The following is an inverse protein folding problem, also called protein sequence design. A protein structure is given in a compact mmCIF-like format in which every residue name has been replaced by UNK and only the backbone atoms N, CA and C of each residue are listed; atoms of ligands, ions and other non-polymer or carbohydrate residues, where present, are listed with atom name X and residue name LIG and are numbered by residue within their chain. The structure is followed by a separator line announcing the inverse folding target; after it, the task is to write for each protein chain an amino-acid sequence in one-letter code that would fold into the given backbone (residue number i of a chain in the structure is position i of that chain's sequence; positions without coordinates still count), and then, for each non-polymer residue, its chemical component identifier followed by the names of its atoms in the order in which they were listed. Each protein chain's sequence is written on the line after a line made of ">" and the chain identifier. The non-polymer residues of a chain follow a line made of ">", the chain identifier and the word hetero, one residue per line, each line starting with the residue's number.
data_IF_898648678527
#
_entry.id   IF_898648678527
#
_cell.length_a   1.000
_cell.length_b   1.000
_cell.length_c   1.000
_cell.angle_alpha   90.00
_cell.angle_beta   90.00
_cell.angle_gamma   90.00
#
_symmetry.space_group_name_H-M   'P 1'
#
loop_
_entity.id
_entity.type
_entity.pdbx_description
1 polymer ?
#
# COMPACT_ATOMS: atom_id res chain seq x y z
N UNK A 1 78.50 17.91 -37.45
CA UNK A 1 78.66 16.74 -36.69
C UNK A 1 77.35 16.28 -36.47
N UNK A 2 76.48 14.80 -36.57
CA UNK A 2 75.62 14.54 -36.48
C UNK A 2 75.79 13.57 -35.26
N UNK A 3 75.18 14.04 -33.97
CA UNK A 3 75.35 12.83 -32.90
C UNK A 3 73.86 11.69 -32.94
N UNK A 4 73.83 10.58 -33.09
CA UNK A 4 73.06 9.83 -32.99
C UNK A 4 73.64 8.59 -31.55
N UNK A 5 72.43 9.29 -30.77
CA UNK A 5 72.22 8.41 -29.75
C UNK A 5 71.02 7.80 -29.28
N UNK A 6 70.96 6.16 -29.19
CA UNK A 6 69.95 5.52 -28.92
C UNK A 6 69.72 5.57 -26.93
N UNK A 7 68.26 5.72 -27.12
CA UNK A 7 67.85 5.65 -25.88
C UNK A 7 67.57 4.11 -24.80
N UNK A 8 68.41 3.68 -24.29
CA UNK A 8 68.31 2.38 -23.64
C UNK A 8 67.66 3.08 -22.35
N UNK A 9 66.45 1.82 -21.91
CA UNK A 9 65.62 1.99 -21.05
C UNK A 9 64.41 2.87 -21.35
N UNK A 10 63.13 2.28 -21.67
CA UNK A 10 62.03 3.10 -22.27
C UNK A 10 61.26 2.17 -21.23
N UNK A 11 61.11 1.68 -20.01
CA UNK A 11 60.35 0.98 -19.62
C UNK A 11 59.78 1.92 -18.23
N UNK A 12 59.89 3.49 -17.57
CA UNK A 12 59.52 3.70 -16.86
C UNK A 12 59.97 5.39 -16.63
N UNK A 13 58.93 6.23 -17.57
CA UNK A 13 59.27 7.66 -17.65
C UNK A 13 58.33 8.24 -16.44
N UNK A 14 58.69 8.86 -15.42
CA UNK A 14 57.63 9.20 -14.68
C UNK A 14 58.09 11.19 -14.58
N UNK A 15 59.39 11.03 -15.00
CA UNK A 15 59.79 12.83 -14.85
C UNK A 15 59.67 13.18 -16.38
N UNK A 16 60.16 14.56 -16.36
CA UNK A 16 60.67 15.39 -18.05
C UNK A 16 62.19 15.07 -18.48
N UNK A 17 62.44 14.08 -19.31
CA UNK A 17 63.66 13.65 -19.43
C UNK A 17 63.94 14.74 -20.49
N UNK A 18 65.10 15.65 -19.65
CA UNK A 18 66.05 16.59 -20.17
C UNK A 18 67.27 15.85 -20.71
N UNK A 19 67.75 15.85 -22.03
CA UNK A 19 68.55 15.59 -22.60
C UNK A 19 69.44 16.67 -22.59
N UNK A 20 70.92 17.06 -21.82
CA UNK A 20 71.50 18.52 -22.39
C UNK A 20 72.97 18.05 -22.84
N UNK A 21 72.70 18.10 -24.18
CA UNK A 21 74.02 18.11 -24.99
C UNK A 21 75.32 19.34 -25.17
N UNK A 22 75.78 19.16 -24.17
CA UNK A 22 77.29 20.30 -24.77
C UNK A 22 78.11 19.77 -25.45
N UNK A 23 77.98 21.23 -26.50
CA UNK A 23 78.73 21.20 -27.62
C UNK A 23 80.11 21.86 -27.34
N UNK A 24 81.04 21.45 -27.46
CA UNK A 24 82.43 21.24 -27.30
C UNK A 24 82.94 21.85 -28.80
N UNK A 25 83.25 23.22 -29.27
CA UNK A 25 84.30 23.73 -30.18
C UNK A 25 85.58 23.01 -30.35
N UNK A 26 85.89 22.25 -31.44
CA UNK A 26 87.38 21.74 -30.69
C UNK A 26 88.65 22.93 -31.18
N UNK A 27 88.29 23.79 -31.05
CA UNK A 27 89.31 24.99 -30.94
C UNK A 27 89.21 25.72 -29.58
N UNK A 28 90.38 25.62 -28.80
CA UNK A 28 90.66 25.63 -27.66
C UNK A 28 91.17 27.45 -27.29
N UNK A 29 89.91 27.92 -27.41
CA UNK A 29 89.89 29.29 -26.89
C UNK A 29 88.23 29.83 -25.24
N UNK A 30 89.12 30.05 -24.44
CA UNK A 30 88.45 30.00 -23.38
C UNK A 30 87.38 31.26 -23.53
N UNK A 31 86.42 31.50 -24.39
CA UNK A 31 85.57 32.51 -24.23
C UNK A 31 84.52 32.27 -25.10
N UNK A 32 84.34 31.39 -25.92
CA UNK A 32 83.12 30.70 -26.30
C UNK A 32 82.18 30.51 -25.21
N UNK A 33 80.60 30.68 -24.94
CA UNK A 33 79.89 30.19 -24.62
C UNK A 33 79.46 29.22 -24.64
N UNK A 34 79.13 27.69 -23.78
CA UNK A 34 78.77 26.48 -24.13
C UNK A 34 77.06 26.62 -23.97
N UNK A 35 76.94 26.47 -25.78
CA UNK A 35 75.70 26.43 -26.41
C UNK A 35 74.76 25.11 -26.05
N UNK A 36 74.66 25.21 -24.34
CA UNK A 36 73.52 23.97 -23.86
C UNK A 36 72.11 23.82 -24.67
N UNK A 37 72.09 23.29 -25.78
CA UNK A 37 70.48 23.01 -26.03
C UNK A 37 70.13 21.92 -25.34
N UNK A 38 69.23 22.00 -24.29
CA UNK A 38 67.94 21.06 -23.98
C UNK A 38 66.89 20.37 -24.49
N UNK A 39 66.84 18.79 -25.26
CA UNK A 39 66.15 18.63 -26.09
C UNK A 39 65.10 17.86 -24.67
N UNK A 40 63.68 18.63 -24.33
CA UNK A 40 63.13 18.05 -23.47
C UNK A 40 62.07 17.23 -24.15
N UNK A 41 61.63 16.07 -24.11
CA UNK A 41 60.79 15.37 -24.83
C UNK A 41 59.29 15.33 -24.09
N UNK A 42 58.18 16.15 -24.29
CA UNK A 42 57.02 16.15 -23.75
C UNK A 42 56.43 14.87 -23.29
N UNK A 43 55.86 14.33 -21.64
CA UNK A 43 55.56 13.38 -21.58
C UNK A 43 53.74 13.30 -22.29
N UNK A 44 53.63 11.68 -22.49
CA UNK A 44 52.31 11.74 -23.36
C UNK A 44 51.22 11.97 -22.49
N UNK A 45 49.97 12.41 -23.16
CA UNK A 45 49.08 12.54 -22.22
C UNK A 45 48.64 11.51 -21.89
N UNK A 46 47.48 11.85 -20.87
CA UNK A 46 46.51 11.13 -20.26
C UNK A 46 45.04 11.14 -20.65
N UNK A 47 44.17 10.51 -20.58
CA UNK A 47 42.84 10.81 -20.64
C UNK A 47 41.38 9.59 -19.16
N UNK A 48 40.73 10.96 -18.91
CA UNK A 48 39.83 10.46 -17.84
C UNK A 48 38.86 10.25 -18.36
N UNK A 49 37.67 9.13 -17.92
CA UNK A 49 36.38 8.99 -18.53
C UNK A 49 35.44 7.87 -17.88
N UNK A 50 34.43 7.77 -18.88
CA UNK A 50 33.79 6.48 -18.54
C UNK A 50 32.01 6.97 -19.15
N UNK A 51 31.28 6.60 -17.94
CA UNK A 51 30.07 6.27 -18.02
C UNK A 51 29.17 7.05 -16.91
N UNK A 52 27.91 7.72 -17.68
CA UNK A 52 26.88 8.22 -16.41
C UNK A 52 25.74 7.04 -16.68
N UNK A 53 25.37 7.13 -16.06
CA UNK A 53 24.16 5.44 -15.89
C UNK A 53 22.83 5.94 -15.13
N UNK A 54 21.60 5.41 -15.63
CA UNK A 54 20.30 5.44 -15.13
C UNK A 54 20.06 3.83 -14.10
N UNK A 55 20.66 4.25 -12.77
CA UNK A 55 20.95 2.72 -11.91
C UNK A 55 19.85 2.91 -11.75
N UNK A 56 18.76 1.46 -12.45
CA UNK A 56 17.80 1.17 -12.20
C UNK A 56 16.84 0.61 -10.76
N UNK A 57 18.04 0.25 -9.68
CA UNK A 57 17.70 -0.61 -8.77
C UNK A 57 18.17 0.39 -7.46
N UNK A 58 18.64 1.27 -7.65
CA UNK A 58 20.27 2.16 -6.92
C UNK A 58 20.54 1.54 -6.22
N UNK A 59 21.36 0.25 -6.66
CA UNK A 59 22.39 -0.61 -6.10
C UNK A 59 24.01 0.02 -6.16
N UNK A 60 24.40 0.99 -7.24
CA UNK A 60 25.45 1.68 -6.98
C UNK A 60 26.38 0.82 -8.34
N UNK A 61 25.91 -0.21 -8.99
CA UNK A 61 26.38 -0.98 -9.70
C UNK A 61 25.93 -1.03 -11.07
N UNK A 62 26.36 -0.47 -12.29
CA UNK A 62 26.61 -1.06 -13.62
C UNK A 62 25.65 -2.44 -14.21
N UNK A 63 24.31 -2.62 -13.77
CA UNK A 63 23.61 -3.49 -14.56
C UNK A 63 23.53 -3.98 -15.85
N UNK A 64 23.10 -5.27 -16.28
CA UNK A 64 22.75 -4.95 -17.59
C UNK A 64 21.07 -4.60 -17.56
N UNK A 65 21.09 -4.12 -18.55
CA UNK A 65 19.70 -2.97 -18.92
C UNK A 65 19.70 -1.85 -18.37
N UNK A 66 20.69 -1.05 -17.99
CA UNK A 66 21.03 0.14 -17.62
C UNK A 66 21.42 1.26 -18.60
N UNK A 67 20.65 2.09 -19.10
CA UNK A 67 20.74 2.89 -19.86
C UNK A 67 21.90 4.11 -19.45
N UNK A 68 22.19 4.61 -20.52
CA UNK A 68 23.29 5.69 -20.14
C UNK A 68 22.42 7.01 -20.03
N UNK A 69 23.21 8.24 -19.11
CA UNK A 69 22.22 9.36 -19.10
C UNK A 69 23.36 10.20 -20.54
N UNK A 70 22.40 11.07 -21.03
CA UNK A 70 22.80 11.78 -21.90
C UNK A 70 22.45 13.63 -21.42
N UNK A 71 23.55 14.31 -21.71
CA UNK A 71 23.60 15.35 -21.80
C UNK A 71 24.21 15.90 -20.09
N UNK A 72 24.72 14.54 -19.32
CA UNK A 72 24.94 14.83 -18.17
C UNK A 72 26.51 15.78 -18.15
N UNK A 73 26.02 17.17 -17.43
CA UNK A 73 27.45 17.92 -17.20
C UNK A 73 28.49 17.17 -16.18
N UNK A 74 29.64 17.17 -16.81
CA UNK A 74 30.74 16.52 -16.27
C UNK A 74 31.66 17.74 -16.00
N UNK A 75 32.64 18.02 -15.16
CA UNK A 75 34.03 18.97 -14.66
C UNK A 75 34.98 18.32 -14.19
N UNK A 76 36.18 18.90 -15.13
CA UNK A 76 37.57 18.36 -14.55
C UNK A 76 37.87 19.25 -13.31
N UNK A 77 38.64 19.25 -12.58
CA UNK A 77 39.16 19.38 -11.01
C UNK A 77 40.42 19.30 -10.97
N UNK A 78 41.15 20.24 -10.20
CA UNK A 78 42.55 19.80 -9.22
C UNK A 78 42.41 19.00 -8.19
N UNK A 79 43.33 17.99 -7.86
CA UNK A 79 43.13 17.63 -6.45
C UNK A 79 42.61 18.27 -5.06
N UNK A 80 42.95 19.50 -5.29
CA UNK A 80 42.85 20.09 -4.58
C UNK A 80 41.28 20.71 -4.62
N UNK A 81 40.43 20.15 -5.58
CA UNK A 81 38.84 20.41 -5.91
C UNK A 81 38.70 21.64 -6.67
N UNK A 82 39.44 22.62 -6.65
CA UNK A 82 39.07 23.78 -7.83
C UNK A 82 39.10 23.34 -9.23
N UNK A 83 38.44 24.35 -10.12
CA UNK A 83 38.30 24.13 -11.23
C UNK A 83 39.78 23.97 -11.95
N UNK A 84 39.86 22.86 -13.07
CA UNK A 84 41.13 22.93 -14.21
C UNK A 84 41.10 23.74 -15.12
N UNK A 85 41.34 24.93 -15.50
CA UNK A 85 40.88 25.81 -16.51
C UNK A 85 41.45 25.98 -17.76
N UNK A 86 41.21 26.49 -19.27
CA UNK A 86 41.63 26.52 -20.47
C UNK A 86 42.93 27.53 -20.31
N UNK A 87 42.97 27.63 -21.41
CA UNK A 87 44.21 28.28 -21.96
C UNK A 87 43.67 29.81 -21.82
N UNK A 88 42.13 30.34 -21.91
CA UNK A 88 41.94 31.67 -21.56
C UNK A 88 40.94 31.86 -20.27
N UNK A 89 41.04 30.42 -18.77
CA UNK A 89 40.25 30.60 -17.63
C UNK A 89 39.24 30.26 -17.59
N UNK A 90 38.20 29.75 -18.67
CA UNK A 90 37.30 29.02 -18.68
C UNK A 90 37.51 27.39 -17.81
N UNK A 91 36.46 26.90 -16.65
CA UNK A 91 36.42 25.81 -16.22
C UNK A 91 36.17 24.90 -17.84
N UNK A 92 37.51 23.41 -17.12
CA UNK A 92 37.44 22.07 -18.49
C UNK A 92 35.73 21.41 -18.09
N UNK A 93 35.06 21.74 -18.24
CA UNK A 93 33.84 20.67 -19.08
C UNK A 93 33.24 19.83 -20.00
N UNK A 94 32.95 19.05 -19.96
CA UNK A 94 32.21 17.88 -20.90
C UNK A 94 31.06 17.84 -20.97
N UNK A 95 30.22 16.78 -21.61
CA UNK A 95 28.78 16.56 -21.08
C UNK A 95 28.66 15.24 -22.20
N UNK A 96 27.70 14.35 -21.57
CA UNK A 96 27.65 12.85 -21.72
C UNK A 96 27.42 12.58 -23.33
N UNK A 97 27.98 11.62 -24.14
CA UNK A 97 26.73 11.77 -25.40
C UNK A 97 25.17 11.05 -25.13
N UNK A 98 24.82 10.58 -26.63
CA UNK A 98 24.04 9.59 -26.46
C UNK A 98 23.70 8.73 -25.48
N UNK A 99 24.79 7.86 -25.40
CA UNK A 99 24.75 6.59 -24.71
C UNK A 99 25.76 6.52 -23.32
N UNK A 100 25.63 8.03 -22.63
CA UNK A 100 25.86 8.31 -21.54
C UNK A 100 27.77 8.29 -21.22
N UNK A 101 28.67 8.29 -22.23
CA UNK A 101 29.56 7.94 -22.26
C UNK A 101 30.48 9.40 -22.44
N UNK A 102 31.46 9.78 -21.37
CA UNK A 102 32.15 11.02 -21.57
C UNK A 102 33.72 10.83 -21.73
N UNK A 103 34.33 12.01 -21.91
CA UNK A 103 35.61 11.50 -21.54
C UNK A 103 36.42 12.88 -21.70
N UNK A 104 37.82 12.98 -20.83
CA UNK A 104 38.51 14.46 -21.13
C UNK A 104 39.59 14.02 -21.73
N UNK A 105 40.34 14.17 -22.78
CA UNK A 105 41.39 13.99 -23.56
C UNK A 105 42.50 14.78 -23.46
N UNK A 106 43.85 14.77 -23.84
CA UNK A 106 44.98 15.46 -23.33
C UNK A 106 45.67 16.18 -22.44
N UNK A 107 45.26 15.07 -21.12
CA UNK A 107 45.83 15.50 -19.63
C UNK A 107 47.19 15.69 -19.53
N UNK A 108 47.74 16.49 -18.76
CA UNK A 108 48.90 16.00 -18.49
C UNK A 108 48.63 14.87 -17.45
N UNK A 109 50.39 14.42 -17.27
CA UNK A 109 50.18 13.54 -16.16
C UNK A 109 50.26 14.05 -14.82
N UNK A 110 49.55 13.60 -12.99
CA UNK A 110 49.24 14.48 -12.40
C UNK A 110 47.68 13.85 -12.00
N UNK A 111 47.29 14.95 -10.46
CA UNK A 111 46.21 14.24 -9.86
C UNK A 111 44.87 15.24 -10.01
N UNK A 112 44.23 14.49 -10.37
CA UNK A 112 42.60 15.37 -10.84
C UNK A 112 41.41 14.42 -9.87
N UNK A 113 40.40 15.42 -10.39
CA UNK A 113 39.12 14.85 -9.88
C UNK A 113 37.50 15.20 -10.90
N UNK A 114 37.27 14.44 -10.76
CA UNK A 114 35.85 14.64 -11.48
C UNK A 114 34.86 15.02 -10.63
N UNK A 115 33.81 15.85 -10.97
CA UNK A 115 32.97 16.64 -10.52
C UNK A 115 31.90 15.89 -11.26
N UNK A 116 30.47 15.58 -11.14
CA UNK A 116 29.38 15.21 -12.01
C UNK A 116 28.53 15.96 -11.86
N UNK A 117 27.41 16.95 -12.65
CA UNK A 117 26.30 17.97 -11.84
C UNK A 117 25.01 16.53 -12.36
N UNK A 118 24.19 16.90 -11.37
CA UNK A 118 22.92 15.58 -11.12
C UNK A 118 22.09 16.39 -12.32
N UNK A 119 22.13 15.21 -13.31
CA UNK A 119 20.97 15.75 -14.22
C UNK A 119 19.73 15.68 -14.26
N UNK A 120 19.15 16.53 -15.14
CA UNK A 120 17.86 16.92 -14.67
C UNK A 120 16.31 15.83 -15.23
N UNK A 121 15.73 15.44 -14.27
CA UNK A 121 15.20 14.28 -14.08
C UNK A 121 15.64 13.19 -13.19
N UNK A 122 16.27 12.92 -12.76
CA UNK A 122 16.79 12.42 -11.48
C UNK A 122 16.69 12.92 -10.21
N UNK A 123 16.40 12.66 -9.45
CA UNK A 123 16.52 13.46 -7.60
C UNK A 123 16.82 12.27 -6.95
N UNK A 124 17.86 11.24 -7.02
CA UNK A 124 18.85 9.97 -6.36
C UNK A 124 20.10 10.03 -6.87
N UNK A 125 20.70 9.91 -5.80
CA UNK A 125 22.35 9.35 -6.46
C UNK A 125 22.91 8.13 -5.87
N UNK A 126 23.36 7.36 -6.96
CA UNK A 126 23.46 5.87 -6.26
C UNK A 126 24.78 5.77 -5.26
N UNK A 127 24.78 4.61 -4.76
CA UNK A 127 25.52 4.21 -3.40
C UNK A 127 26.99 3.77 -4.09
N UNK A 128 27.96 4.73 -3.51
CA UNK A 128 29.46 5.00 -3.92
C UNK A 128 29.85 3.60 -3.69
N UNK A 129 31.00 3.43 -5.25
CA UNK A 129 31.99 2.54 -4.55
C UNK A 129 31.44 1.20 -4.33
N UNK A 130 30.28 0.90 -4.66
CA UNK A 130 29.34 -0.65 -4.34
C UNK A 130 29.53 -1.55 -5.05
N UNK A 131 30.48 -1.73 -6.20
CA UNK A 131 31.05 -2.39 -7.20
C UNK A 131 32.43 -2.78 -7.05
N UNK A 132 32.81 -3.16 -8.32
CA UNK A 132 34.28 -3.59 -9.11
C UNK A 132 34.41 -1.56 -9.45
N UNK A 133 35.76 -1.33 -9.09
CA UNK A 133 35.91 0.29 -9.80
C UNK A 133 35.54 -0.06 -11.23
N UNK A 134 35.19 -0.79 -12.16
CA UNK A 134 34.91 -0.74 -13.40
C UNK A 134 33.73 -0.23 -13.83
N UNK A 135 32.85 -0.42 -12.97
CA UNK A 135 31.30 -0.90 -12.70
C UNK A 135 30.54 -0.12 -11.56
N UNK A 136 31.52 0.65 -10.34
CA UNK A 136 30.79 1.04 -9.70
C UNK A 136 30.00 2.50 -9.94
N UNK A 137 29.58 3.16 -8.95
CA UNK A 137 29.34 4.79 -8.96
C UNK A 137 30.59 5.52 -8.15
N UNK A 138 31.24 6.63 -8.55
CA UNK A 138 31.81 7.36 -8.14
C UNK A 138 31.73 8.38 -7.44
N UNK A 139 30.34 9.30 -8.04
CA UNK A 139 29.94 10.63 -7.74
C UNK A 139 29.05 10.25 -6.16
N UNK A 140 30.14 11.33 -5.25
CA UNK A 140 29.87 10.83 -3.61
C UNK A 140 29.13 12.26 -3.09
N UNK A 141 27.53 11.70 -2.90
CA UNK A 141 26.57 12.88 -2.42
C UNK A 141 27.36 13.47 -1.27
N UNK A 142 27.81 13.10 -0.67
CA UNK A 142 28.72 13.27 0.32
C UNK A 142 29.77 14.13 0.21
N UNK A 143 30.53 14.41 -0.91
CA UNK A 143 31.64 15.37 -1.29
C UNK A 143 30.81 15.89 -2.51
N UNK A 144 29.64 16.38 -2.45
CA UNK A 144 29.16 17.51 -3.81
C UNK A 144 29.37 17.15 -4.98
N UNK A 145 29.24 15.20 -5.53
CA UNK A 145 29.08 14.63 -6.37
C UNK A 145 30.98 14.91 -7.06
N UNK A 146 32.09 14.60 -6.56
CA UNK A 146 33.06 14.47 -6.69
C UNK A 146 33.60 13.11 -6.74
N UNK A 147 34.46 12.69 -7.10
CA UNK A 147 35.52 11.61 -7.14
C UNK A 147 36.45 11.79 -6.27
N UNK A 148 37.03 10.04 -5.73
CA UNK A 148 38.17 10.25 -5.38
C UNK A 148 39.30 11.36 -6.06
N UNK A 149 40.86 11.37 -5.28
CA UNK A 149 41.83 11.76 -6.00
C UNK A 149 42.31 10.75 -7.16
N UNK A 150 42.14 11.53 -8.46
CA UNK A 150 42.38 10.35 -9.43
C UNK A 150 44.10 10.22 -10.34
N UNK A 151 44.91 9.40 -10.12
CA UNK A 151 46.08 9.37 -10.16
C UNK A 151 46.47 9.50 -11.79
N UNK A 152 46.59 10.34 -12.30
CA UNK A 152 47.36 9.34 -13.82
C UNK A 152 49.12 9.72 -14.18
N UNK A 153 49.26 8.45 -14.08
CA UNK A 153 50.39 8.49 -14.74
C UNK A 153 50.17 8.38 -16.55
N UNK A 154 52.11 8.57 -16.98
CA UNK A 154 51.75 9.20 -18.26
C UNK A 154 51.33 8.52 -19.89
N UNK A 155 50.63 8.56 -20.39
CA UNK A 155 49.88 8.17 -21.32
C UNK A 155 48.91 7.28 -20.93
N UNK A 156 48.11 7.28 -19.23
CA UNK A 156 47.39 6.33 -18.91
C UNK A 156 45.79 6.97 -19.67
N UNK A 157 45.07 5.65 -19.78
CA UNK A 157 43.62 5.60 -19.80
C UNK A 157 42.92 5.74 -18.87
N UNK A 158 42.37 6.68 -18.35
CA UNK A 158 41.46 5.69 -17.00
C UNK A 158 39.93 5.88 -16.89
N UNK A 159 39.21 4.93 -17.43
CA UNK A 159 38.16 4.58 -17.70
C UNK A 159 36.84 4.03 -16.87
N UNK A 160 37.17 4.06 -15.62
CA UNK A 160 36.44 3.76 -14.13
C UNK A 160 36.20 5.06 -13.38
N UNK A 161 35.87 5.48 -14.24
CA UNK A 161 34.86 7.05 -12.90
C UNK A 161 33.88 7.14 -13.80
N UNK A 162 32.89 6.53 -13.09
CA UNK A 162 31.47 6.40 -13.46
C UNK A 162 30.45 6.97 -11.92
N UNK A 163 28.77 7.42 -12.69
CA UNK A 163 28.10 7.96 -12.11
C UNK A 163 26.87 7.26 -12.20
N UNK A 164 26.48 6.67 -11.39
CA UNK A 164 25.27 6.00 -11.47
C UNK A 164 23.95 7.27 -11.02
N UNK A 165 22.79 7.50 -11.35
CA UNK A 165 21.74 7.95 -10.72
C UNK A 165 20.44 7.83 -10.87
N UNK A 166 19.55 8.00 -9.84
CA UNK A 166 18.21 7.51 -10.22
C UNK A 166 16.97 8.43 -9.93
N UNK A 167 15.83 8.30 -10.76
CA UNK A 167 14.50 8.55 -10.05
C UNK A 167 13.79 7.76 -9.03
N UNK A 168 13.68 8.84 -8.38
CA UNK A 168 13.04 8.10 -6.87
C UNK A 168 11.23 7.80 -7.55
N UNK A 169 10.88 6.88 -6.57
CA UNK A 169 9.34 5.95 -7.05
C UNK A 169 8.33 6.67 -6.23
N UNK A 170 7.16 5.67 -6.47
CA UNK A 170 6.28 6.20 -5.38
C UNK A 170 5.27 4.72 -5.35
N UNK A 171 4.19 4.47 -4.32
CA UNK A 171 3.57 3.29 -3.66
C UNK A 171 2.17 4.02 -3.35
N UNK A 172 1.36 3.74 -4.18
CA UNK A 172 -0.60 3.89 -3.77
C UNK A 172 -1.09 2.56 -3.64
N UNK A 173 -2.24 2.53 -3.65
CA UNK A 173 -3.52 3.52 -4.21
C UNK A 173 -4.41 3.38 -3.19
N UNK A 174 -5.43 2.83 -2.97
CA UNK A 174 -6.99 3.24 -2.42
C UNK A 174 -7.09 1.64 -1.35
N UNK A 175 -8.04 2.13 -0.18
CA UNK A 175 -8.59 1.52 0.91
C UNK A 175 -10.15 1.71 0.26
N UNK A 176 -10.78 0.63 0.72
CA UNK A 176 -11.95 1.03 -0.23
C UNK A 176 -13.04 -0.40 1.17
N UNK A 177 -14.10 -0.05 1.23
CA UNK A 177 -15.30 -0.39 1.83
C UNK A 177 -16.19 -1.61 0.83
N UNK A 178 -15.56 -2.85 0.85
CA UNK A 178 -16.21 -3.80 0.05
C UNK A 178 -17.18 -4.34 0.63
N UNK A 179 -18.70 -3.62 0.64
CA UNK A 179 -19.86 -4.36 1.18
C UNK A 179 -20.00 -5.34 0.41
N UNK A 180 -19.70 -6.36 0.01
CA UNK A 180 -20.37 -7.39 -1.05
C UNK A 180 -19.36 -8.84 -0.90
N UNK A 181 -18.28 -8.19 -0.15
CA UNK A 181 -17.36 -9.28 0.58
C UNK A 181 -16.57 -10.04 -0.94
N UNK A 182 -16.36 -9.48 -2.04
CA UNK A 182 -15.89 -10.27 -3.11
C UNK A 182 -14.41 -9.76 -3.49
N UNK A 183 -13.72 -8.94 -2.62
CA UNK A 183 -11.75 -8.65 -2.47
C UNK A 183 -12.52 -7.77 -4.42
N UNK A 184 -12.77 -7.51 -4.50
CA UNK A 184 -12.82 -6.41 -5.97
C UNK A 184 -13.17 -4.52 -5.67
N UNK A 185 -12.37 -4.11 -5.97
CA UNK A 185 -12.89 -2.80 -5.85
C UNK A 185 -14.41 -2.47 -6.79
N UNK A 186 -14.97 -2.51 -6.43
CA UNK A 186 -16.03 -2.53 -7.41
C UNK A 186 -17.16 -0.99 -7.80
N UNK A 187 -17.62 -1.03 -8.88
CA UNK A 187 -17.84 0.24 -9.10
C UNK A 187 -19.59 1.17 -7.70
N UNK A 188 -18.44 1.97 -7.28
CA UNK A 188 -20.06 2.39 -5.81
C UNK A 188 -19.86 2.19 -5.20
N UNK A 189 -18.71 1.47 -5.11
CA UNK A 189 -17.98 0.79 -3.08
C UNK A 189 -17.21 2.48 -2.79
N UNK A 190 -17.34 2.40 -1.13
CA UNK A 190 -16.72 3.91 -1.34
C UNK A 190 -15.09 3.61 -0.80
N UNK A 191 -14.30 4.89 -0.62
CA UNK A 191 -12.62 4.60 -0.27
C UNK A 191 -13.23 4.82 1.34
N UNK A 192 -12.30 4.24 2.46
CA UNK A 192 -12.15 4.50 4.28
C UNK A 192 -11.45 5.56 4.03
N UNK A 193 -11.86 6.43 4.77
CA UNK A 193 -10.78 7.86 5.09
C UNK A 193 -10.15 7.52 6.35
N UNK A 194 -8.88 8.08 6.57
CA UNK A 194 -8.07 8.07 7.36
C UNK A 194 -7.59 6.85 7.88
N UNK A 195 -7.52 6.06 7.06
CA UNK A 195 -6.94 4.38 7.27
C UNK A 195 -5.74 4.43 7.17
N UNK A 196 -4.85 3.92 8.60
CA UNK A 196 -3.21 3.77 8.79
C UNK A 196 -2.85 2.91 7.90
N UNK A 197 -1.65 3.04 6.70
CA UNK A 197 -0.76 2.61 6.14
C UNK A 197 0.22 2.53 6.70
N UNK A 198 1.46 1.57 6.39
CA UNK A 198 2.76 1.66 6.87
C UNK A 198 3.35 0.98 5.62
N UNK A 199 4.71 1.92 5.30
CA UNK A 199 6.06 1.31 4.25
C UNK A 199 6.82 0.19 5.38
N UNK A 200 6.89 -0.60 4.72
CA UNK A 200 7.97 -2.06 4.70
C UNK A 200 8.94 -2.19 4.32
N UNK A 201 9.83 -2.59 5.01
CA UNK A 201 11.28 -3.22 4.03
C UNK A 201 10.94 -4.61 3.34
N UNK A 202 11.57 -5.22 2.50
CA UNK A 202 10.86 -6.77 2.14
C UNK A 202 10.84 -7.69 2.94
N UNK A 203 11.66 -8.04 3.83
CA UNK A 203 11.54 -8.05 5.24
C UNK A 203 10.58 -8.20 6.75
N UNK A 204 9.71 -7.40 5.63
CA UNK A 204 8.86 -7.51 6.87
C UNK A 204 9.15 -5.77 7.85
N UNK A 205 10.17 -5.52 7.92
CA UNK A 205 10.79 -4.35 9.22
C UNK A 205 10.11 -3.24 8.74
N UNK A 206 9.83 -2.31 9.36
CA UNK A 206 9.38 -0.44 9.17
C UNK A 206 10.59 -0.31 8.05
N UNK A 207 10.03 0.77 7.22
CA UNK A 207 11.09 1.48 6.78
C UNK A 207 11.12 2.42 7.70
N UNK A 208 12.36 3.31 8.61
CA UNK A 208 12.46 4.02 9.19
C UNK A 208 12.73 5.85 8.39
N UNK A 209 12.11 6.55 8.41
CA UNK A 209 13.03 8.59 8.58
C UNK A 209 14.24 8.48 9.20
N UNK A 210 14.88 9.50 8.32
CA UNK A 210 16.38 9.71 9.01
C UNK A 210 16.37 9.69 11.07
N UNK A 211 15.18 10.10 11.32
CA UNK A 211 15.19 10.29 12.67
C UNK A 211 14.91 8.79 13.65
N UNK A 212 14.89 7.85 12.94
CA UNK A 212 14.53 6.32 13.26
C UNK A 212 12.89 6.30 13.60
N UNK A 213 11.59 7.14 12.94
CA UNK A 213 10.95 6.67 12.93
C UNK A 213 10.06 5.91 11.82
N UNK A 214 9.07 5.18 12.15
CA UNK A 214 8.29 4.46 11.26
C UNK A 214 7.35 5.22 10.00
N UNK A 215 8.01 5.18 8.38
CA UNK A 215 7.28 5.64 7.74
C UNK A 215 5.35 5.21 7.51
N UNK A 216 4.78 6.27 7.72
CA UNK A 216 3.32 5.78 7.59
C UNK A 216 2.99 7.20 7.04
N UNK A 217 1.42 6.70 6.73
CA UNK A 217 0.51 7.51 5.90
C UNK A 217 -1.10 7.23 6.61
N UNK A 218 -1.33 8.49 6.17
CA UNK A 218 -3.31 8.00 6.25
C UNK A 218 -4.23 8.20 5.02
N UNK A 219 -4.87 7.48 4.02
CA UNK A 219 -6.07 7.52 3.17
C UNK A 219 -6.85 8.90 3.47
N UNK A 220 -6.88 9.51 2.34
CA UNK A 220 -7.40 10.69 2.53
C UNK A 220 -9.16 10.71 2.56
N UNK A 221 -9.81 11.70 2.40
CA UNK A 221 -11.34 11.55 2.56
C UNK A 221 -11.78 10.55 1.42
N UNK A 222 -11.31 10.19 0.47
CA UNK A 222 -11.90 9.46 -0.57
C UNK A 222 -11.08 7.89 -0.60
N UNK A 223 -10.32 7.64 0.49
CA UNK A 223 -10.02 6.61 0.88
C UNK A 223 -8.17 6.59 -0.29
N UNK A 224 -7.89 7.76 -0.80
CA UNK A 224 -6.46 7.27 -1.23
C UNK A 224 -5.18 7.51 -0.56
N UNK A 225 -4.11 6.73 -0.66
CA UNK A 225 -2.80 7.42 0.08
C UNK A 225 -2.17 6.84 -1.05
N UNK A 226 -0.27 7.81 -0.94
CA UNK A 226 0.05 7.54 -1.40
C UNK A 226 1.33 7.67 -0.82
N UNK A 227 3.15 6.96 -0.55
CA UNK A 227 3.96 6.86 -0.72
C UNK A 227 5.07 7.70 -1.52
N UNK A 228 5.75 8.91 -1.53
CA UNK A 228 6.67 9.25 -2.73
C UNK A 228 7.92 9.03 -2.25
N UNK A 229 9.00 8.86 -3.29
CA UNK A 229 10.30 9.67 -2.71
C UNK A 229 11.21 8.39 -2.17
N UNK A 230 10.05 7.53 -2.71
CA UNK A 230 11.09 5.96 -2.20
C UNK A 230 12.12 5.97 -3.72
N UNK A 231 13.29 5.43 -2.44
CA UNK A 231 14.45 4.54 -3.64
C UNK A 231 13.96 4.15 -4.24
N UNK A 232 14.66 3.44 -5.12
CA UNK A 232 13.83 1.88 -5.99
C UNK A 232 14.78 0.95 -5.24
N UNK A 233 13.61 -0.10 -5.22
CA UNK A 233 14.40 -1.08 -4.01
C UNK A 233 13.00 -2.72 -3.99
N UNK A 234 13.14 -3.00 -3.07
CA UNK A 234 12.09 -4.08 -2.28
C UNK A 234 11.25 -3.42 -1.10
N UNK A 235 9.79 -3.24 -1.42
CA UNK A 235 8.96 -2.90 -0.34
C UNK A 235 7.82 -3.44 -0.38
N UNK A 236 7.15 -3.85 0.78
CA UNK A 236 5.73 -4.33 1.15
C UNK A 236 4.98 -3.20 1.66
N UNK A 237 3.67 -2.95 1.96
CA UNK A 237 2.94 -1.79 1.96
C UNK A 237 1.69 -2.84 3.64
N UNK A 238 1.70 -2.54 4.73
CA UNK A 238 0.98 -2.90 5.54
C UNK A 238 0.01 -2.04 6.19
N UNK A 239 -1.51 -2.50 5.91
CA UNK A 239 -2.86 -1.81 6.26
C UNK A 239 -2.75 -2.12 7.74
N UNK A 240 -3.31 -1.15 8.31
CA UNK A 240 -3.84 -0.95 9.59
C UNK A 240 -5.49 -1.66 9.84
N UNK A 241 -6.02 -2.18 10.12
CA UNK A 241 -7.39 -2.51 10.33
C UNK A 241 -8.40 -1.15 10.62
N UNK A 242 -9.00 -0.49 9.92
CA UNK A 242 -9.68 0.67 9.83
C UNK A 242 -10.63 0.11 10.88
N UNK A 243 -11.24 1.34 12.11
CA UNK A 243 -11.84 1.32 13.49
C UNK A 243 -13.34 1.31 12.49
N UNK A 244 -14.34 0.57 12.92
CA UNK A 244 -15.89 0.03 12.78
C UNK A 244 -15.83 -0.93 11.55
N UNK A 245 -14.49 -1.39 10.58
CA UNK A 245 -14.75 -2.73 10.20
C UNK A 245 -13.75 -4.14 10.64
N UNK A 246 -14.71 -5.38 11.09
CA UNK A 246 -14.59 -6.46 11.33
C UNK A 246 -13.93 -7.15 10.29
N UNK A 247 -14.11 -7.24 9.17
CA UNK A 247 -13.76 -8.34 8.30
C UNK A 247 -12.65 -7.41 7.35
N UNK A 248 -11.94 -8.33 6.36
CA UNK A 248 -10.58 -8.00 5.60
C UNK A 248 -11.48 -8.57 4.06
N UNK A 249 -11.27 -8.00 3.23
CA UNK A 249 -11.30 -8.86 1.97
C UNK A 249 -10.51 -10.00 1.53
N UNK A 250 -11.16 -10.56 0.42
CA UNK A 250 -10.63 -11.72 0.05
C UNK A 250 -8.99 -11.46 -1.03
N UNK A 251 -7.77 -11.64 -0.77
CA UNK A 251 -6.83 -11.37 -1.19
C UNK A 251 -7.01 -11.77 -3.02
N UNK A 252 -6.10 -11.14 -3.56
CA UNK A 252 -5.92 -11.11 -5.09
C UNK A 252 -6.88 -11.56 -6.21
N UNK A 253 -8.05 -10.95 -5.56
CA UNK A 253 -9.26 -11.02 -6.31
C UNK A 253 -9.49 -10.19 -7.34
N UNK A 254 -9.34 -10.56 -8.40
CA UNK A 254 -9.71 -9.72 -9.65
C UNK A 254 -8.19 -9.52 -10.61
N UNK A 255 -9.06 -8.42 -11.32
CA UNK A 255 -6.94 -7.63 -11.67
C UNK A 255 -6.05 -7.15 -10.80
N UNK A 256 -4.95 -6.97 -10.49
CA UNK A 256 -3.98 -6.10 -9.81
C UNK A 256 -4.57 -4.95 -9.85
N UNK A 257 -4.92 -3.83 -10.79
CA UNK A 257 -5.32 -2.69 -10.90
C UNK A 257 -6.85 -2.40 -9.57
N UNK A 258 -7.43 -3.62 -9.17
CA UNK A 258 -8.68 -3.25 -8.43
C UNK A 258 -8.64 -4.59 -7.22
N UNK A 259 -7.68 -5.53 -7.14
CA UNK A 259 -8.30 -6.55 -5.63
C UNK A 259 -7.86 -5.69 -4.42
N UNK A 260 -7.44 -6.92 -3.55
CA UNK A 260 -7.13 -6.23 -2.52
C UNK A 260 -6.21 -7.30 -2.06
N UNK A 261 -4.47 -6.51 -1.86
CA UNK A 261 -3.22 -6.94 -1.47
C UNK A 261 -3.25 -7.39 0.06
N UNK A 262 -4.30 -6.66 1.22
CA UNK A 262 -4.36 -6.71 2.64
C UNK A 262 -4.45 -8.13 2.86
N UNK A 263 -3.04 -9.09 2.74
CA UNK A 263 -3.44 -10.59 3.74
C UNK A 263 -3.89 -11.10 4.97
N UNK A 264 -4.76 -11.18 5.29
CA UNK A 264 -5.23 -11.75 6.97
C UNK A 264 -4.28 -12.76 7.53
N UNK A 265 -3.62 -13.61 6.75
CA UNK A 265 -2.57 -14.58 6.80
C UNK A 265 -1.14 -14.29 6.95
N UNK A 266 -1.06 -12.79 6.90
CA UNK A 266 0.61 -12.99 6.97
C UNK A 266 0.23 -11.49 7.53
N UNK A 267 -0.76 -10.81 8.27
CA UNK A 267 -0.90 -9.56 8.99
C UNK A 267 -1.13 -8.48 8.21
N UNK A 268 -1.75 -8.50 7.19
CA UNK A 268 -2.43 -7.42 6.55
C UNK A 268 -1.38 -6.88 5.58
N UNK A 269 -0.11 -7.19 5.16
CA UNK A 269 0.72 -7.08 4.29
C UNK A 269 0.91 -7.42 2.49
N UNK A 270 1.21 -6.71 1.97
CA UNK A 270 0.87 -6.61 0.45
C UNK A 270 2.08 -8.37 0.35
N UNK A 271 2.07 -8.82 -0.99
CA UNK A 271 3.46 -9.15 -1.25
C UNK A 271 4.60 -8.34 -1.42
N UNK A 272 5.89 -8.34 -2.08
CA UNK A 272 7.08 -7.86 -2.11
C UNK A 272 7.18 -6.98 -3.28
N UNK A 273 7.14 -5.66 -3.29
CA UNK A 273 6.81 -4.76 -4.49
C UNK A 273 8.36 -4.64 -4.66
N UNK A 274 8.79 -4.36 -6.23
CA UNK A 274 10.10 -3.87 -6.64
C UNK A 274 9.54 -2.99 -7.48
N UNK A 275 10.20 -1.81 -6.79
CA UNK A 275 10.28 0.04 -7.62
C UNK A 275 11.73 -0.32 -8.50
N UNK A 276 11.76 0.14 -9.43
CA UNK A 276 12.73 0.47 -10.40
C UNK A 276 12.70 2.02 -10.15
N UNK A 277 13.86 2.37 -11.02
CA UNK A 277 13.88 3.82 -11.07
C UNK A 277 12.51 4.96 -12.03
N UNK A 278 11.90 6.00 -10.98
CA UNK A 278 10.88 6.38 -11.71
C UNK A 278 9.96 5.61 -11.82
N UNK A 279 9.14 4.57 -10.95
CA UNK A 279 8.07 3.61 -11.11
C UNK A 279 6.92 4.52 -10.00
N UNK A 280 6.37 4.68 -10.67
CA UNK A 280 4.85 4.82 -10.09
C UNK A 280 3.69 3.93 -9.72
N UNK A 281 3.69 2.95 -8.57
CA UNK A 281 2.88 2.08 -8.38
C UNK A 281 1.84 2.19 -8.02
N UNK A 282 0.70 2.05 -8.80
CA UNK A 282 -0.61 2.41 -8.10
C UNK A 282 -1.84 1.55 -7.74
N UNK A 283 -1.03 0.22 -7.67
CA UNK A 283 -1.89 -0.93 -7.81
C UNK A 283 -2.11 -1.84 -6.37
N UNK A 284 -1.42 -1.43 -5.51
CA UNK A 284 -1.40 -1.80 -3.59
C UNK A 284 -2.82 -1.37 -3.04
N UNK A 285 -4.16 -2.32 -3.13
CA UNK A 285 -5.01 -2.09 -2.63
C UNK A 285 -5.06 -2.51 -1.27
N UNK A 286 -6.58 -2.39 -0.53
CA UNK A 286 -6.82 -2.56 0.83
C UNK A 286 -8.24 -3.09 0.78
N UNK A 287 -9.31 -3.89 0.70
CA UNK A 287 -10.84 -4.26 1.14
C UNK A 287 -10.76 -4.30 2.31
N UNK A 288 -11.50 -4.06 2.97
CA UNK A 288 -12.20 -4.18 4.42
C UNK A 288 -14.01 -4.07 4.09
N UNK A 289 -14.75 -4.71 5.22
CA UNK A 289 -16.01 -4.99 5.00
C UNK A 289 -16.51 -5.21 6.64
N UNK A 290 -17.50 -4.14 6.83
CA UNK A 290 -18.15 -3.88 8.25
C UNK A 290 -18.47 -5.62 8.28
N UNK A 291 -18.56 -6.15 9.40
CA UNK A 291 -19.27 -7.18 9.60
C UNK A 291 -20.77 -6.70 10.38
N UNK A 292 -21.94 -6.64 9.86
CA UNK A 292 -22.84 -6.15 10.34
C UNK A 292 -23.07 -7.28 11.92
N UNK A 293 -23.33 -7.24 13.10
CA UNK A 293 -23.38 -7.65 13.87
C UNK A 293 -24.67 -8.54 13.74
N UNK A 294 -24.44 -9.91 13.92
CA UNK A 294 -25.07 -10.83 13.12
C UNK A 294 -26.60 -10.81 14.44
N UNK A 295 -27.76 -9.43 14.48
CA UNK A 295 -28.62 -9.24 15.01
C UNK A 295 -28.19 -9.07 16.34
N UNK A 296 -28.20 -8.19 17.21
CA UNK A 296 -27.98 -7.98 18.17
C UNK A 296 -28.63 -8.78 19.24
N UNK A 297 -28.57 -9.11 20.20
CA UNK A 297 -28.63 -10.46 21.16
C UNK A 297 -29.93 -10.40 21.69
N UNK A 298 -31.00 -10.29 21.41
CA UNK A 298 -32.42 -10.29 22.01
C UNK A 298 -32.84 -9.66 23.31
N UNK A 299 -33.26 -8.65 23.50
CA UNK A 299 -33.99 -8.24 24.91
C UNK A 299 -34.84 -9.37 25.68
N UNK A 300 -34.39 -9.80 26.82
CA UNK A 300 -35.49 -10.88 26.93
C UNK A 300 -36.10 -10.21 28.00
N UNK A 301 -38.14 -9.81 27.69
CA UNK A 301 -38.60 -9.56 28.29
C UNK A 301 -39.68 -10.07 28.70
N UNK A 302 -39.84 -10.31 30.15
CA UNK A 302 -41.04 -11.18 30.69
C UNK A 302 -42.06 -11.10 31.37
N UNK A 303 -43.36 -11.30 31.39
CA UNK A 303 -44.05 -10.48 32.12
C UNK A 303 -44.31 -11.36 33.84
N UNK A 304 -45.31 -11.15 34.30
CA UNK A 304 -45.75 -12.40 35.61
C UNK A 304 -46.99 -13.25 35.20
N UNK A 305 -47.66 -14.20 35.99
CA UNK A 305 -48.82 -14.67 35.68
C UNK A 305 -50.17 -14.23 36.04
N UNK A 306 -49.64 -12.60 35.72
CA UNK A 306 -50.64 -11.45 36.07
C UNK A 306 -51.10 -10.96 35.07
N UNK A 307 -51.83 -9.72 35.00
CA UNK A 307 -52.04 -8.64 33.75
C UNK A 307 -50.90 -7.32 34.14
N UNK A 308 -50.84 -7.85 32.75
CA UNK A 308 -49.30 -6.47 32.57
C UNK A 308 -49.36 -5.96 31.70
N UNK A 309 -48.66 -4.54 31.59
CA UNK A 309 -48.39 -3.68 30.50
C UNK A 309 -46.54 -3.74 30.07
N UNK A 310 -46.64 -4.09 29.17
CA UNK A 310 -45.63 -4.56 28.56
C UNK A 310 -45.05 -3.47 27.27
N UNK A 311 -43.63 -2.83 27.65
CA UNK A 311 -42.90 -2.12 26.63
C UNK A 311 -41.27 -2.50 26.37
N UNK A 312 -41.30 -3.38 24.98
CA UNK A 312 -39.90 -3.35 24.55
C UNK A 312 -39.31 -1.71 24.20
N UNK A 313 -38.16 -2.34 23.16
CA UNK A 313 -37.50 -1.41 23.01
C UNK A 313 -37.46 -1.20 21.83
N UNK A 314 -36.01 -0.43 21.41
CA UNK A 314 -36.09 -0.23 19.98
C UNK A 314 -35.38 -1.09 19.12
N UNK A 315 -34.87 -2.28 19.73
CA UNK A 315 -34.01 -3.01 19.05
C UNK A 315 -34.79 -4.55 19.06
N UNK A 316 -34.11 -5.85 18.57
CA UNK A 316 -34.92 -6.76 18.65
C UNK A 316 -35.02 -7.19 20.24
N UNK A 317 -36.94 -7.53 20.42
CA UNK A 317 -36.95 -7.73 22.14
C UNK A 317 -37.51 -9.91 21.55
N UNK A 318 -37.33 -10.22 22.55
CA UNK A 318 -38.32 -11.56 22.45
C UNK A 318 -38.95 -11.33 23.63
N UNK A 319 -40.34 -10.89 23.93
CA UNK A 319 -41.23 -10.92 25.33
C UNK A 319 -42.09 -12.13 25.47
N UNK A 320 -42.41 -12.46 26.45
CA UNK A 320 -43.46 -13.32 26.90
C UNK A 320 -44.07 -12.74 28.02
N UNK A 321 -45.40 -12.76 28.17
CA UNK A 321 -46.49 -12.20 28.75
C UNK A 321 -46.65 -13.31 30.11
N UNK A 322 -46.67 -14.70 30.15
CA UNK A 322 -47.35 -15.68 30.61
C UNK A 322 -48.75 -15.31 30.96
N UNK A 323 -49.04 -16.13 31.98
CA UNK A 323 -50.63 -16.10 32.08
C UNK A 323 -50.81 -14.93 32.44
N UNK A 324 -52.21 -14.39 31.60
CA UNK A 324 -52.62 -13.32 31.97
C UNK A 324 -53.67 -12.16 31.09
N UNK A 325 -53.86 -11.18 31.40
CA UNK A 325 -54.50 -10.71 30.30
C UNK A 325 -53.43 -9.27 30.04
N UNK A 326 -52.36 -9.27 29.04
CA UNK A 326 -51.48 -8.53 29.18
C UNK A 326 -52.04 -7.69 27.85
N UNK A 327 -51.25 -6.12 27.74
CA UNK A 327 -51.04 -4.92 27.19
C UNK A 327 -49.55 -4.64 26.74
N UNK A 328 -49.07 -5.31 25.33
CA UNK A 328 -47.88 -5.29 25.37
C UNK A 328 -47.75 -4.25 23.84
N UNK A 329 -46.45 -3.85 23.89
CA UNK A 329 -45.87 -2.90 22.72
C UNK A 329 -44.61 -2.92 22.37
N UNK A 330 -43.95 -3.83 21.21
CA UNK A 330 -43.09 -4.15 21.34
C UNK A 330 -41.66 -2.95 20.83
N UNK A 331 -42.19 -1.80 20.57
CA UNK A 331 -41.47 -0.85 20.24
C UNK A 331 -40.96 -0.81 18.46
N UNK A 332 -39.67 -0.60 18.88
CA UNK A 332 -39.09 -1.02 17.26
C UNK A 332 -38.16 -2.45 17.33
N UNK A 333 -37.81 -2.75 16.04
CA UNK A 333 -36.62 -4.36 15.74
C UNK A 333 -38.07 -5.01 15.23
N UNK A 334 -37.32 -6.53 15.35
CA UNK A 334 -37.94 -7.60 14.96
C UNK A 334 -38.46 -8.55 15.85
N UNK A 335 -39.64 -8.14 16.67
CA UNK A 335 -39.90 -8.94 17.83
C UNK A 335 -40.42 -10.36 17.50
N UNK A 336 -40.17 -10.97 18.82
CA UNK A 336 -40.83 -12.21 19.05
C UNK A 336 -41.74 -12.40 20.23
N UNK A 337 -42.90 -12.44 20.25
CA UNK A 337 -43.92 -12.62 21.28
C UNK A 337 -44.31 -13.90 21.40
N UNK A 338 -43.35 -14.43 22.37
CA UNK A 338 -43.95 -15.86 22.65
C UNK A 338 -45.42 -16.29 23.81
N UNK A 339 -45.63 -17.58 23.32
CA UNK A 339 -47.08 -17.86 23.91
C UNK A 339 -46.43 -18.96 24.04
N UNK A 340 -46.48 -20.25 25.55
CA UNK A 340 -46.55 -21.25 26.21
C UNK A 340 -47.17 -22.06 26.76
N UNK A 341 -48.35 -21.47 26.78
CA UNK A 341 -49.42 -21.85 27.72
C UNK A 341 -50.58 -22.00 26.72
N UNK A 342 -51.88 -22.91 26.73
CA UNK A 342 -53.32 -22.69 26.25
C UNK A 342 -54.28 -22.03 27.73
N UNK A 343 -53.27 -21.81 28.53
CA UNK A 343 -54.12 -21.36 29.72
C UNK A 343 -54.48 -20.04 30.24
N UNK A 344 -54.25 -19.70 28.61
CA UNK A 344 -53.47 -17.80 28.88
C UNK A 344 -54.90 -17.18 28.54
N UNK A 345 -55.43 -15.88 29.15
CA UNK A 345 -56.04 -15.18 28.93
C UNK A 345 -56.00 -14.55 27.24
N UNK A 346 -56.98 -13.43 27.03
CA UNK A 346 -56.71 -12.78 25.58
C UNK A 346 -55.69 -11.50 25.85
N UNK A 347 -54.30 -11.45 25.43
CA UNK A 347 -53.44 -10.58 24.74
C UNK A 347 -53.76 -9.57 23.94
N UNK A 348 -53.37 -8.29 24.57
CA UNK A 348 -53.20 -7.35 23.18
C UNK A 348 -51.88 -6.77 22.75
N UNK A 349 -51.64 -7.16 21.65
CA UNK A 349 -50.41 -6.60 21.38
C UNK A 349 -50.61 -4.97 20.22
N UNK A 350 -50.08 -4.05 20.86
CA UNK A 350 -50.67 -2.83 20.44
C UNK A 350 -50.10 -2.13 19.01
N UNK A 351 -49.02 -2.60 18.78
CA UNK A 351 -47.96 -2.34 17.72
C UNK A 351 -47.45 -3.24 16.71
N UNK A 352 -47.94 -4.33 16.54
CA UNK A 352 -46.90 -5.58 16.19
C UNK A 352 -46.81 -5.35 14.07
N UNK A 353 -45.93 -5.33 13.63
CA UNK A 353 -45.71 -4.93 12.45
C UNK A 353 -45.31 -6.12 11.53
N UNK A 354 -46.44 -6.44 10.76
CA UNK A 354 -46.60 -7.85 9.48
C UNK A 354 -45.21 -7.58 9.21
N UNK A 355 -44.45 -8.95 8.89
CA UNK A 355 -43.30 -9.15 8.05
C UNK A 355 -42.13 -8.71 8.43
N UNK A 356 -42.12 -7.95 9.45
CA UNK A 356 -41.02 -8.22 10.48
C UNK A 356 -41.10 -8.76 11.99
N UNK A 357 -41.66 -8.59 12.71
CA UNK A 357 -42.77 -9.01 14.28
C UNK A 357 -43.15 -10.60 14.00
N UNK A 358 -42.95 -11.56 15.35
CA UNK A 358 -43.59 -13.02 14.78
C UNK A 358 -44.55 -13.29 16.06
N UNK A 359 -45.52 -14.01 16.16
CA UNK A 359 -45.92 -14.52 17.14
C UNK A 359 -45.17 -16.14 17.53
N UNK A 360 -44.75 -16.34 18.43
CA UNK A 360 -43.85 -17.56 18.45
C UNK A 360 -44.75 -18.53 19.43
N UNK A 361 -45.15 -19.44 18.59
CA UNK A 361 -46.59 -20.94 19.15
C UNK A 361 -45.31 -22.23 19.21
N UNK A 362 -44.42 -22.05 19.06
CA UNK A 362 -43.48 -23.11 19.77
C UNK A 362 -44.03 -24.37 20.35
N UNK A 363 -43.75 -23.75 21.37
CA UNK A 363 -43.58 -24.21 23.00
C UNK A 363 -45.48 -24.77 23.46
N UNK A 364 -46.25 -23.32 23.05
CA UNK A 364 -47.46 -23.90 23.12
C UNK A 364 -48.23 -24.76 22.68
N UNK A 365 -47.89 -25.15 21.26
CA UNK A 365 -48.39 -25.85 20.10
C UNK A 365 -47.56 -27.56 21.28
N UNK A 366 -46.50 -27.50 20.99
CA UNK A 366 -45.65 -28.67 21.46
C UNK A 366 -46.49 -29.36 22.91
N UNK A 367 -46.72 -28.64 24.49
CA UNK A 367 -46.75 -28.84 25.18
C UNK A 367 -48.55 -29.14 25.76
N UNK A 368 -49.22 -27.74 25.39
CA UNK A 368 -50.74 -27.16 25.67
C UNK A 368 -51.82 -27.73 24.03
N UNK A 369 -51.09 -28.95 23.78
CA UNK A 369 -52.05 -28.95 22.35
C UNK A 369 -51.51 -30.64 21.92
N UNK A 370 -52.58 -31.20 21.11
CA UNK A 370 -52.23 -32.56 20.83
C UNK A 370 -51.20 -32.55 19.09
N UNK A 371 -51.31 -31.28 18.87
CA UNK A 371 -50.75 -31.03 17.85
C UNK A 371 -49.09 -32.00 17.34
N UNK A 372 -48.91 -32.95 16.42
CA UNK A 372 -47.75 -33.16 15.91
C UNK A 372 -47.26 -33.18 14.83
N UNK A 373 -47.51 -32.07 14.21
CA UNK A 373 -46.34 -31.87 13.02
C UNK A 373 -47.24 -31.40 11.95
N UNK A 374 -46.76 -30.55 10.82
CA UNK A 374 -48.02 -29.83 9.47
C UNK A 374 -47.67 -28.54 9.86
N UNK A 375 -48.72 -28.01 9.05
CA UNK A 375 -49.20 -27.10 9.38
C UNK A 375 -50.27 -26.69 10.09
N UNK A 376 -50.30 -25.93 11.12
CA UNK A 376 -50.79 -25.65 11.90
C UNK A 376 -52.68 -24.84 11.80
N UNK A 377 -52.19 -23.97 10.69
CA UNK A 377 -53.40 -23.13 10.75
C UNK A 377 -54.13 -23.96 9.56
N UNK A 378 -53.12 -24.86 8.34
CA UNK A 378 -54.49 -25.36 8.06
C UNK A 378 -55.01 -27.01 8.18
N UNK A 379 -54.75 -26.74 9.63
CA UNK A 379 -55.45 -28.18 10.30
C UNK A 379 -55.87 -27.44 11.18
N UNK A 380 -56.17 -26.04 11.50
CA UNK A 380 -56.98 -25.38 12.75
C UNK A 380 -56.51 -25.29 13.98
N UNK A 381 -55.43 -25.78 14.71
CA UNK A 381 -55.02 -25.42 15.62
C UNK A 381 -54.45 -24.00 15.83
N UNK A 382 -54.22 -23.41 15.13
CA UNK A 382 -54.09 -21.71 15.00
C UNK A 382 -55.12 -21.16 14.01
N UNK A 383 -55.80 -20.29 14.45
CA UNK A 383 -57.11 -19.42 13.51
C UNK A 383 -56.64 -18.16 13.42
N UNK A 384 -56.37 -17.19 12.55
CA UNK A 384 -56.49 -15.99 12.27
C UNK A 384 -57.64 -15.83 11.86
N UNK A 385 -58.04 -14.92 12.59
CA UNK A 385 -59.72 -13.76 12.19
C UNK A 385 -59.04 -12.55 12.19
N UNK A 386 -59.73 -11.79 11.08
CA UNK A 386 -59.57 -10.37 10.84
C UNK A 386 -60.97 -10.23 11.70
N UNK A 387 -60.82 -8.55 12.13
CA UNK A 387 -62.33 -8.50 13.05
C UNK A 387 -61.98 -6.87 12.53
N UNK A 388 -62.24 -6.85 11.14
CA UNK A 388 -62.23 -5.26 10.37
C UNK A 388 -60.78 -4.52 10.79
N UNK A 389 -61.19 -3.23 10.70
CA UNK A 389 -59.90 -2.14 10.44
C UNK A 389 -59.17 -2.87 11.51
N UNK A 390 -59.86 -3.37 13.17
CA UNK A 390 -59.43 -3.33 14.09
C UNK A 390 -58.02 -4.41 14.42
N UNK A 391 -58.12 -4.89 14.14
CA UNK A 391 -57.02 -5.98 13.76
C UNK A 391 -57.33 -7.37 13.81
N UNK A 392 -56.27 -7.87 14.15
CA UNK A 392 -56.58 -9.46 14.01
C UNK A 392 -56.71 -10.27 15.55
N UNK A 393 -57.69 -11.66 15.65
CA UNK A 393 -57.42 -12.01 16.43
C UNK A 393 -56.76 -13.69 16.34
N UNK A 394 -56.13 -13.97 16.83
CA UNK A 394 -55.39 -15.44 16.87
C UNK A 394 -56.00 -15.93 17.98
N UNK A 395 -56.70 -17.25 17.65
CA UNK A 395 -56.93 -18.25 18.67
C UNK A 395 -56.75 -19.77 18.39
N UNK A 396 -56.52 -20.57 19.82
CA UNK A 396 -55.67 -21.56 19.45
C UNK A 396 -56.99 -22.99 19.86
N UNK A 397 -56.69 -24.07 18.88
CA UNK A 397 -57.62 -24.97 19.25
C UNK A 397 -56.37 -25.94 19.77
N UNK A 398 -57.18 -26.30 20.64
CA UNK A 398 -55.64 -27.61 21.15
C UNK A 398 -56.01 -29.14 20.39
N UNK A 399 -56.97 -28.94 20.44
CA UNK A 399 -57.38 -30.56 19.65
C UNK A 399 -57.60 -30.43 17.66
N UNK A 400 -57.53 -29.23 17.33
CA UNK A 400 -57.59 -28.46 16.13
C UNK A 400 -58.65 -28.78 15.28
N UNK A 401 -59.20 -28.35 14.01
CA UNK A 401 -60.49 -28.39 13.48
C UNK A 401 -60.71 -30.25 13.51
N UNK A 402 -60.34 -31.24 13.58
CA UNK A 402 -61.06 -32.20 13.67
C UNK A 402 -61.29 -33.10 15.36
N UNK A 403 -61.13 -32.10 16.30
CA UNK A 403 -61.30 -32.38 17.59
C UNK A 403 -62.90 -31.66 17.90
N UNK A 404 -63.55 -32.43 19.46
CA UNK A 404 -64.21 -31.79 20.05
C UNK A 404 -64.22 -30.28 20.49
N UNK A 405 -62.78 -29.87 20.87
CA UNK A 405 -62.60 -29.16 21.60
C UNK A 405 -63.24 -27.31 20.91
N UNK A 406 -62.75 -26.43 21.70
CA UNK A 406 -63.37 -24.97 21.17
C UNK A 406 -62.13 -23.87 21.30
N UNK A 407 -61.53 -23.50 20.35
CA UNK A 407 -60.77 -22.83 20.45
C UNK A 407 -60.69 -21.51 21.38
N UNK A 408 -59.40 -20.95 21.78
CA UNK A 408 -59.64 -20.32 22.80
C UNK A 408 -58.66 -18.91 22.48
N UNK A 409 -59.12 -17.49 22.86
CA UNK A 409 -58.86 -16.44 22.42
C UNK A 409 -57.41 -16.22 23.03
N UNK A 410 -56.62 -16.00 22.14
CA UNK A 410 -54.66 -15.93 22.81
C UNK A 410 -54.59 -14.47 22.39
N UNK A 411 -54.59 -13.75 21.35
CA UNK A 411 -53.81 -11.93 21.32
C UNK A 411 -54.57 -11.74 20.51
N UNK A 412 -54.81 -10.49 20.34
CA UNK A 412 -55.13 -9.58 19.70
C UNK A 412 -53.96 -8.68 19.32
N UNK A 413 -54.15 -8.84 17.64
CA UNK A 413 -52.95 -7.86 17.05
C UNK A 413 -53.80 -6.69 16.85
N UNK A 414 -53.58 -5.44 17.63
CA UNK A 414 -54.17 -4.53 17.03
C UNK A 414 -53.51 -3.33 16.10
N UNK A 415 -54.28 -3.26 14.79
CA UNK A 415 -54.61 -2.42 13.97
C UNK A 415 -54.02 -3.45 12.41
N UNK A 416 -53.13 -4.41 12.72
CA UNK A 416 -53.36 -5.27 11.60
C UNK A 416 -54.36 -6.23 11.01
N UNK A 417 -54.72 -5.24 10.02
CA UNK A 417 -55.82 -5.97 9.32
C UNK A 417 -55.68 -5.87 7.81
N UNK A 418 -56.07 -6.13 6.31
CA UNK A 418 -55.96 -6.23 5.14
C UNK A 418 -56.51 -4.80 4.51
N UNK A 419 -57.16 -4.35 5.64
CA UNK A 419 -58.17 -2.97 5.42
C UNK A 419 -57.35 -1.86 5.67
N UNK A 420 -55.97 -2.18 6.50
CA UNK A 420 -54.99 -1.08 6.91
C UNK A 420 -53.54 -0.90 5.93
N UNK A 421 -53.83 -1.80 5.04
CA UNK A 421 -52.90 -2.14 4.23
C UNK A 421 -51.69 -3.22 5.18
N UNK A 422 -51.77 -3.88 6.25
CA UNK A 422 -51.15 -4.51 6.98
C UNK A 422 -51.80 -5.59 7.86
N UNK A 423 -51.60 -6.64 6.76
CA UNK A 423 -52.76 -7.81 6.67
C UNK A 423 -51.38 -8.97 7.05
N UNK A 424 -51.98 -9.68 8.01
CA UNK A 424 -51.64 -11.10 8.93
C UNK A 424 -51.26 -11.82 7.78
N UNK A 425 -49.51 -12.26 8.11
CA UNK A 425 -49.25 -13.46 7.06
C UNK A 425 -48.98 -14.47 8.07
N UNK A 426 -49.54 -15.74 7.65
CA UNK A 426 -49.57 -16.97 8.88
C UNK A 426 -47.65 -17.43 8.11
N UNK A 427 -47.38 -17.27 7.12
CA UNK A 427 -45.77 -17.66 6.66
C UNK A 427 -44.79 -16.89 7.05
N UNK A 428 -44.98 -15.77 7.00
CA UNK A 428 -43.82 -14.81 7.82
C UNK A 428 -43.89 -14.37 9.07
N UNK A 429 -45.46 -14.06 9.96
CA UNK A 429 -45.88 -13.76 11.24
C UNK A 429 -45.87 -14.61 12.17
N UNK A 430 -45.85 -15.82 11.80
CA UNK A 430 -45.97 -17.43 13.48
C UNK A 430 -44.56 -17.95 13.02
N UNK A 431 -44.29 -18.11 14.26
CA UNK A 431 -43.01 -19.34 14.21
C UNK A 431 -43.74 -20.62 14.95
N UNK A 432 -44.06 -21.61 14.53
CA UNK A 432 -44.05 -22.54 14.98
C UNK A 432 -43.70 -23.40 15.13
#
# INVERSE_FOLDING_TARGET
>A
FTFEGTIDDVENLTEINTLTVNVSDAQDNPASAEDTSTVTTPLPTSSIGNYVFEDLNANGIQDGGESGIPDTVVKLLNADGTPVEDQDGNEITTTTDSNGAYEFTGLTPGEYKVMFVQPEGFDGVSPVNAGGDDVDSDADPDNNLMTGVITLNPGQNDDTNDAGFYDKASIGDFVFNDENQNGIQDSGESGIPDAVVKLLNADGTPVEDQDGNEITTTTDSNGAYEFTGLTPGEYKVMFVQPDGFEGVSPVNAGGDDVDSDADPDNGLMSEVITLSSGDENDTVDAGFFDIPEPNPEPNIINGTSGMDMITGTSERDIITGFEGMDMITGGGGNDDFVYTSTWDQLDYIQDFQTGSDRLVFTDLLQNGTDFYGGDPVAQGYLIPTEYGPYGTLIQVDPDGSAGPGFAENMVFLTGVSSSNGNAFNPTTDLLI
#
